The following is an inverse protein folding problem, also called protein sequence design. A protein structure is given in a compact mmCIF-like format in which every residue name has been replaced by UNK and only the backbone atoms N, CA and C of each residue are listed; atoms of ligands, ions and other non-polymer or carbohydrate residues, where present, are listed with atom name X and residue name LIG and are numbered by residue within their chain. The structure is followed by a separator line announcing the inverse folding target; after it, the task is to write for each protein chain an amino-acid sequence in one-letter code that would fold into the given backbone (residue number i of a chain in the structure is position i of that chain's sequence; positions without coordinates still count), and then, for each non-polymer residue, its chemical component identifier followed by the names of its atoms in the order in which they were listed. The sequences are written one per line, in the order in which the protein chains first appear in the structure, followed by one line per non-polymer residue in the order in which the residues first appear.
data_IF_274946871994
#
_entry.id   IF_274946871994
#
_cell.length_a   1.000
_cell.length_b   1.000
_cell.length_c   1.000
_cell.angle_alpha   90.00
_cell.angle_beta   90.00
_cell.angle_gamma   90.00
#
_symmetry.space_group_name_H-M   'P 1'
#
loop_
_entity.id
_entity.type
_entity.pdbx_description
1 polymer ?
#
# COMPACT_ATOMS: atom_id res chain seq x y z
N UNK A 1 -13.14 -17.95 34.00
CA UNK A 1 -12.43 -17.83 32.91
C UNK A 1 -12.65 -16.21 32.00
N UNK A 2 -11.30 -15.39 32.05
CA UNK A 2 -11.48 -14.15 31.44
C UNK A 2 -11.05 -13.99 29.86
N UNK A 3 -12.01 -13.61 29.24
CA UNK A 3 -11.61 -14.20 27.46
C UNK A 3 -11.28 -12.42 27.02
N UNK A 4 -9.65 -12.76 26.98
CA UNK A 4 -9.53 -11.35 26.48
C UNK A 4 -9.66 -11.02 24.86
N UNK A 5 -10.34 -9.98 24.83
CA UNK A 5 -10.48 -9.26 23.53
C UNK A 5 -10.27 -9.10 22.68
N UNK A 6 -8.58 -9.97 22.68
CA UNK A 6 -7.17 -10.08 21.38
C UNK A 6 -7.43 -11.10 20.99
N UNK A 7 -7.92 -12.42 21.86
CA UNK A 7 -7.90 -13.64 21.67
C UNK A 7 -9.39 -14.14 20.37
N UNK A 8 -9.25 -13.47 19.14
CA UNK A 8 -10.13 -13.86 18.33
C UNK A 8 -9.70 -13.79 17.06
N UNK A 9 -9.90 -14.85 16.02
CA UNK A 9 -9.72 -15.20 15.06
C UNK A 9 -10.39 -14.27 14.19
N UNK A 10 -9.51 -13.65 13.39
CA UNK A 10 -10.12 -13.02 12.14
C UNK A 10 -9.98 -11.56 11.81
N UNK A 11 -9.72 -10.52 12.69
CA UNK A 11 -9.61 -9.20 12.52
C UNK A 11 -8.12 -8.36 12.15
N UNK A 12 -7.15 -8.93 12.24
CA UNK A 12 -5.45 -8.53 12.04
C UNK A 12 -6.11 -7.96 10.30
N UNK A 13 -6.11 -9.12 9.29
CA UNK A 13 -5.47 -8.71 7.85
C UNK A 13 -6.77 -7.51 7.00
N UNK A 14 -7.89 -7.29 7.66
CA UNK A 14 -8.64 -6.67 6.75
C UNK A 14 -8.56 -5.07 7.39
N UNK A 15 -7.65 -4.99 8.39
CA UNK A 15 -7.19 -3.00 8.77
C UNK A 15 -6.29 -2.61 8.04
N UNK A 16 -5.21 -3.34 7.37
CA UNK A 16 -4.23 -2.54 6.98
C UNK A 16 -4.33 -2.55 5.35
N UNK A 17 -4.66 -3.08 4.44
CA UNK A 17 -4.79 -2.34 2.91
C UNK A 17 -4.66 -1.11 2.82
N UNK A 18 -5.88 -0.78 3.30
CA UNK A 18 -5.82 1.45 3.45
C UNK A 18 -4.55 1.87 4.26
N UNK A 19 -3.56 1.23 4.61
CA UNK A 19 -2.27 2.06 5.17
C UNK A 19 -1.23 1.71 4.20
N UNK A 20 -1.24 0.48 3.32
CA UNK A 20 -0.44 0.45 2.37
C UNK A 20 -0.67 1.35 1.03
N UNK A 21 -1.67 2.25 1.05
CA UNK A 21 -2.40 2.42 -0.08
C UNK A 21 -2.08 4.13 0.57
N UNK A 22 -2.31 4.40 1.35
CA UNK A 22 -1.85 5.66 2.24
C UNK A 22 -0.42 6.05 2.55
N UNK A 23 0.38 4.89 2.63
CA UNK A 23 1.95 5.14 2.63
C UNK A 23 2.16 5.65 1.15
N UNK A 24 1.81 4.76 0.42
CA UNK A 24 2.17 5.38 -1.32
C UNK A 24 2.10 6.61 -1.42
N UNK A 25 0.67 6.93 -1.44
CA UNK A 25 -0.07 8.21 -1.21
C UNK A 25 1.07 9.35 -0.89
N UNK A 26 1.84 9.08 0.60
CA UNK A 26 2.34 9.32 1.03
C UNK A 26 3.70 9.52 0.40
N UNK A 27 4.28 8.30 -0.32
CA UNK A 27 5.66 8.98 -0.51
C UNK A 27 5.56 9.44 -1.97
N UNK A 28 4.39 9.35 -3.05
CA UNK A 28 4.14 10.26 -4.40
C UNK A 28 4.57 11.37 -3.81
N UNK A 29 3.69 12.17 -2.66
CA UNK A 29 4.02 13.70 -2.12
C UNK A 29 4.96 13.92 -1.54
N UNK A 30 6.13 13.25 -1.43
CA UNK A 30 7.34 13.66 -0.31
C UNK A 30 8.56 13.23 -1.09
N UNK A 31 8.66 12.33 -1.87
CA UNK A 31 9.61 11.62 -2.50
C UNK A 31 10.00 12.78 -3.55
N UNK A 32 11.23 13.28 -3.86
CA UNK A 32 11.62 14.26 -5.08
C UNK A 32 12.24 13.93 -5.96
N UNK A 33 12.18 12.51 -6.38
CA UNK A 33 12.56 11.80 -7.44
C UNK A 33 11.71 10.70 -7.59
N UNK A 34 11.70 10.10 -8.75
CA UNK A 34 11.39 8.42 -8.96
C UNK A 34 12.41 7.19 -8.45
N UNK A 35 13.42 7.76 -8.09
CA UNK A 35 14.53 6.83 -7.15
C UNK A 35 14.23 6.37 -5.71
N UNK A 36 13.77 7.92 -5.36
CA UNK A 36 13.44 8.10 -3.54
C UNK A 36 12.00 7.68 -3.53
N UNK A 37 11.03 7.49 -4.44
CA UNK A 37 9.77 6.82 -4.95
C UNK A 37 9.89 5.38 -4.26
N UNK A 38 10.90 4.99 -5.38
CA UNK A 38 11.33 3.66 -5.33
C UNK A 38 11.77 2.97 -4.40
N UNK A 39 12.76 3.70 -3.80
CA UNK A 39 13.42 2.97 -2.21
C UNK A 39 12.26 2.57 -1.39
N UNK A 40 11.73 3.93 -0.86
CA UNK A 40 10.24 3.72 -0.05
C UNK A 40 9.57 2.93 -0.66
N UNK A 41 9.16 2.72 -1.59
CA UNK A 41 8.22 1.80 -2.47
C UNK A 41 8.73 0.35 -1.35
N UNK A 42 9.54 -0.58 -1.91
CA UNK A 42 10.62 -1.68 -1.24
C UNK A 42 10.84 -1.38 -0.38
N UNK A 43 11.32 -0.27 0.56
CA UNK A 43 10.94 -0.42 2.21
C UNK A 43 9.80 -0.75 2.53
N UNK A 44 8.21 -0.15 2.08
CA UNK A 44 6.90 -0.21 2.57
C UNK A 44 6.81 -2.01 1.97
N UNK A 45 7.08 -2.18 0.86
CA UNK A 45 7.09 -4.05 0.64
C UNK A 45 7.69 -4.98 1.46
N UNK A 46 8.93 -4.57 2.15
CA UNK A 46 9.56 -5.31 3.15
C UNK A 46 9.48 -5.22 4.44
N UNK A 47 8.67 -3.85 4.95
CA UNK A 47 7.92 -3.94 6.15
C UNK A 47 6.71 -5.01 6.37
N UNK A 48 5.53 -4.55 5.28
CA UNK A 48 4.47 -5.39 5.36
C UNK A 48 4.87 -7.14 5.05
N UNK A 49 5.39 -7.26 4.53
CA UNK A 49 6.62 -9.15 4.43
C UNK A 49 6.56 -9.15 5.84
N UNK A 50 7.53 -8.31 7.03
CA UNK A 50 8.13 -8.81 8.14
C UNK A 50 6.79 -8.69 9.01
N UNK A 51 5.55 -7.76 8.85
CA UNK A 51 4.36 -7.90 9.54
C UNK A 51 3.81 -9.32 9.11
N UNK A 52 3.90 -10.07 8.31
CA UNK A 52 3.47 -11.27 8.53
C UNK A 52 2.30 -11.26 6.94
N UNK A 53 2.32 -10.11 6.41
CA UNK A 53 1.20 -10.11 4.83
C UNK A 53 2.09 -10.85 3.76
N UNK A 54 1.08 -11.65 3.33
CA UNK A 54 1.46 -12.04 1.65
C UNK A 54 2.02 -11.52 0.55
N UNK A 55 2.78 -11.97 0.20
CA UNK A 55 3.82 -11.55 -1.26
C UNK A 55 2.47 -11.11 -2.31
N UNK A 56 1.78 -11.91 -2.73
CA UNK A 56 0.42 -11.75 -3.54
C UNK A 56 -0.59 -10.52 -2.84
N UNK A 57 -0.76 -10.57 -1.56
CA UNK A 57 -1.46 -9.94 -1.32
C UNK A 57 -0.75 -7.81 -1.73
N UNK A 58 0.57 -7.71 -0.86
CA UNK A 58 1.55 -6.52 -0.98
C UNK A 58 1.28 -6.06 -3.14
N UNK A 59 1.55 -7.10 -3.43
CA UNK A 59 1.97 -7.13 -4.97
C UNK A 59 0.63 -6.76 -5.54
N UNK A 60 -0.97 -6.90 -5.69
CA UNK A 60 -2.21 -6.77 -5.49
C UNK A 60 -2.60 -5.38 -5.35
N UNK A 61 -2.09 -5.19 -3.94
CA UNK A 61 -2.06 -3.62 -3.66
C UNK A 61 -1.02 -2.49 -4.51
N UNK A 62 -0.22 -3.00 -4.41
CA UNK A 62 0.56 -2.05 -5.37
C UNK A 62 0.50 -1.90 -6.80
N UNK A 63 0.60 -3.05 -7.59
CA UNK A 63 -0.13 -3.09 -9.18
C UNK A 63 -1.64 -2.30 -9.08
N UNK A 64 -2.79 -2.58 -7.81
CA UNK A 64 -3.67 -1.48 -7.94
C UNK A 64 -3.30 -0.22 -7.67
N UNK A 65 -2.36 0.12 -7.02
CA UNK A 65 -1.99 1.64 -6.83
C UNK A 65 -1.24 1.79 -7.72
N UNK A 66 -0.32 1.31 -8.55
CA UNK A 66 0.27 2.17 -9.86
C UNK A 66 -1.12 2.17 -11.06
N UNK A 67 -2.12 1.28 -11.09
CA UNK A 67 -2.80 1.58 -12.17
C UNK A 67 -3.93 2.26 -11.80
N UNK A 68 -3.75 2.54 -10.65
CA UNK A 68 -4.90 3.78 -10.27
C UNK A 68 -3.99 5.19 -10.69
N UNK A 69 -2.94 5.13 -10.24
CA UNK A 69 -2.64 6.55 -10.69
C UNK A 69 -2.32 6.88 -11.94
N UNK A 70 -1.79 5.37 -12.71
CA UNK A 70 -1.06 5.55 -14.29
C UNK A 70 -2.74 5.90 -14.78
N UNK A 71 -4.00 5.38 -14.35
CA UNK A 71 -5.35 5.50 -14.84
C UNK A 71 -5.70 7.41 -14.48
N UNK A 72 -5.67 8.20 -13.65
CA UNK A 72 -5.30 9.06 -13.31
C UNK A 72 -4.63 10.15 -14.43
N UNK A 73 -3.79 9.42 -15.13
CA UNK A 73 -2.47 10.33 -15.51
C UNK A 73 -3.53 10.65 -16.99
N UNK A 74 -3.79 9.43 -17.35
CA UNK A 74 -4.90 9.17 -18.52
C UNK A 74 -6.00 10.13 -19.02
N UNK A 75 -6.29 10.45 -17.74
CA UNK A 75 -7.67 10.84 -17.27
C UNK A 75 -7.32 12.67 -16.74
N UNK A 76 -6.41 13.01 -17.36
CA UNK A 76 -5.52 14.46 -17.11
C UNK A 76 -5.57 15.37 -18.40
N UNK A 77 -5.42 14.69 -19.55
CA UNK A 77 -5.14 15.08 -20.81
C UNK A 77 -6.19 15.56 -21.70
N UNK A 78 -6.47 17.05 -21.64
CA UNK A 78 -7.88 17.98 -22.34
C UNK A 78 -7.54 16.73 -23.82
N UNK A 79 -8.96 16.90 -23.69
CA UNK A 79 -9.38 16.81 -25.45
C UNK A 79 -9.14 18.12 -25.58
N UNK A 80 -7.98 18.71 -26.56
CA UNK A 80 -7.76 19.48 -27.42
C UNK A 80 -6.71 19.78 -27.38
#
# INVERSE_FOLDING_TARGET
PYTLAYISNGNSITKHSHWLRSSLVRAIRYCTSVEDFNHERIYLEMTYLANGYSIDFIDKHIQHFLTFFDAKSLQQLPLD
#
